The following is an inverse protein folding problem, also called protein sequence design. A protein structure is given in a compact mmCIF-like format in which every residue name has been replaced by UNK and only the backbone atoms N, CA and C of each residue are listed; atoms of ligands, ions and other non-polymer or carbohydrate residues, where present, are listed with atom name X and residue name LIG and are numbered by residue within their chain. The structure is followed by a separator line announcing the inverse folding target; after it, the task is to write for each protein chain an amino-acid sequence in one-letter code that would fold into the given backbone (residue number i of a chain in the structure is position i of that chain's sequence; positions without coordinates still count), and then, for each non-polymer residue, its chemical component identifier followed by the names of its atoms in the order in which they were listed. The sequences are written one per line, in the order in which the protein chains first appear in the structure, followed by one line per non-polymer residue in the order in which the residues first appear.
data_IF_497865187052
#
_entry.id   IF_497865187052
#
_cell.length_a   1.000
_cell.length_b   1.000
_cell.length_c   1.000
_cell.angle_alpha   90.00
_cell.angle_beta   90.00
_cell.angle_gamma   90.00
#
_symmetry.space_group_name_H-M   'P 1'
#
loop_
_entity.id
_entity.type
_entity.pdbx_description
1 polymer ?
#
# COMPACT_ATOMS: atom_id res chain seq x y z
N UNK A 1 -7.69 11.82 49.76
CA UNK A 1 -7.95 10.39 49.32
C UNK A 1 -8.27 11.36 48.04
N UNK A 2 -7.45 11.05 46.71
CA UNK A 2 -7.74 12.07 45.48
C UNK A 2 -6.95 10.92 44.40
N UNK A 3 -7.84 9.98 43.69
CA UNK A 3 -7.51 9.22 42.95
C UNK A 3 -9.44 9.17 42.13
N UNK A 4 -9.10 10.21 41.30
CA UNK A 4 -10.25 10.47 39.89
C UNK A 4 -9.41 10.22 38.95
N UNK A 5 -9.69 8.21 38.88
CA UNK A 5 -9.15 7.47 37.34
C UNK A 5 -9.06 8.51 36.58
N UNK A 6 -8.51 9.11 35.83
CA UNK A 6 -8.51 8.97 34.35
C UNK A 6 -8.19 7.40 34.06
N UNK A 7 -9.09 6.88 32.82
CA UNK A 7 -9.04 5.58 31.98
C UNK A 7 -10.61 5.44 32.29
N UNK A 8 -11.13 5.24 30.77
CA UNK A 8 -10.79 4.46 29.09
C UNK A 8 -11.45 5.02 28.39
N UNK A 9 -10.51 5.51 26.90
CA UNK A 9 -11.27 5.58 25.58
C UNK A 9 -11.70 4.19 25.59
N UNK A 10 -12.89 3.90 25.33
CA UNK A 10 -12.97 2.85 24.98
C UNK A 10 -13.23 3.02 23.29
N UNK A 11 -12.33 3.57 22.10
CA UNK A 11 -12.65 3.38 20.78
C UNK A 11 -12.90 1.88 20.07
N UNK A 12 -14.16 1.46 20.10
CA UNK A 12 -14.38 0.50 19.71
C UNK A 12 -13.68 0.59 18.27
N UNK A 13 -12.05 -0.15 18.10
CA UNK A 13 -11.55 -0.74 16.72
C UNK A 13 -12.11 -1.96 16.28
N UNK A 14 -13.52 -1.90 15.73
CA UNK A 14 -14.44 -2.71 14.50
C UNK A 14 -13.15 -3.64 13.92
N UNK A 15 -12.54 -4.49 14.55
CA UNK A 15 -11.99 -5.60 13.83
C UNK A 15 -12.58 -6.24 12.55
N UNK A 16 -12.36 -5.29 11.15
CA UNK A 16 -13.02 -5.80 10.07
C UNK A 16 -11.87 -7.13 10.16
N UNK A 17 -12.49 -8.52 9.45
CA UNK A 17 -11.89 -9.35 9.20
C UNK A 17 -11.32 -9.00 8.01
N UNK A 18 -10.58 -8.34 7.66
CA UNK A 18 -9.22 -8.35 7.04
C UNK A 18 -8.43 -9.52 6.91
N UNK A 19 -7.40 -10.30 6.36
CA UNK A 19 -6.25 -10.89 6.36
C UNK A 19 -5.01 -9.77 7.17
N UNK A 20 -5.33 -10.23 8.55
CA UNK A 20 -4.16 -9.93 9.46
C UNK A 20 -2.74 -9.24 8.98
N UNK A 21 -2.56 -7.93 9.46
CA UNK A 21 -1.49 -7.68 9.37
C UNK A 21 -0.09 -8.71 9.32
N UNK A 22 0.30 -9.05 8.03
CA UNK A 22 1.67 -9.97 7.91
C UNK A 22 3.22 -9.16 7.36
N UNK A 23 3.56 -9.40 7.99
CA UNK A 23 5.33 -8.45 7.79
C UNK A 23 5.97 -9.34 6.81
N UNK A 24 6.29 -8.63 6.19
CA UNK A 24 7.38 -9.60 4.68
C UNK A 24 8.88 -9.20 5.39
N UNK A 25 9.40 -10.10 4.81
CA UNK A 25 10.89 -9.74 5.07
C UNK A 25 11.38 -9.16 3.55
N UNK A 26 12.69 -8.53 4.19
CA UNK A 26 12.98 -7.80 2.81
C UNK A 26 13.41 -9.44 1.83
N UNK A 27 13.46 -9.34 0.28
CA UNK A 27 13.74 -10.22 -0.77
C UNK A 27 12.50 -11.30 -0.28
N UNK A 28 11.58 -11.04 0.45
CA UNK A 28 10.39 -11.91 0.07
C UNK A 28 9.20 -11.55 -0.77
N UNK A 29 9.18 -13.04 -1.80
CA UNK A 29 7.94 -12.64 -3.16
C UNK A 29 6.73 -13.08 -2.80
N UNK A 30 6.55 -13.46 -1.54
CA UNK A 30 5.04 -14.11 -1.28
C UNK A 30 4.04 -13.50 -0.78
N UNK A 31 4.11 -12.18 -0.92
CA UNK A 31 3.49 -11.07 -0.01
C UNK A 31 1.90 -10.70 -0.38
N UNK A 32 0.76 -12.18 -0.68
CA UNK A 32 0.14 -11.80 -1.59
C UNK A 32 -1.38 -11.34 -0.82
N UNK A 33 -2.13 -10.01 -1.08
CA UNK A 33 -3.49 -10.25 -0.87
C UNK A 33 -4.62 -10.61 -2.40
N UNK A 34 -4.86 -12.03 -1.45
CA UNK A 34 -5.55 -12.61 -2.39
C UNK A 34 -7.16 -12.93 -2.31
N UNK A 35 -7.81 -12.44 -0.94
CA UNK A 35 -9.25 -12.28 -0.23
C UNK A 35 -10.26 -11.40 -0.62
N UNK A 36 -11.42 -11.31 -0.17
CA UNK A 36 -12.30 -10.69 -0.61
C UNK A 36 -12.13 -9.57 0.97
N UNK A 37 -11.59 -8.35 1.09
CA UNK A 37 -11.55 -8.04 2.67
C UNK A 37 -10.56 -6.25 2.56
N UNK A 38 -10.06 -6.69 3.73
CA UNK A 38 -9.23 -5.45 3.93
C UNK A 38 -7.64 -6.37 4.00
N UNK A 39 -6.80 -5.81 3.37
CA UNK A 39 -5.26 -6.47 3.58
C UNK A 39 -4.39 -5.40 3.97
N UNK A 40 -3.58 -5.62 4.87
CA UNK A 40 -3.01 -5.30 5.48
C UNK A 40 -1.21 -5.36 5.58
N UNK A 41 0.06 -5.36 5.04
CA UNK A 41 1.36 -5.92 4.85
C UNK A 41 2.33 -5.04 5.14
N UNK A 42 3.24 -5.15 6.02
CA UNK A 42 3.93 -4.26 6.01
C UNK A 42 5.85 -5.13 5.72
N UNK A 43 6.53 -4.22 4.97
CA UNK A 43 7.72 -4.92 5.04
C UNK A 43 8.74 -4.14 5.79
N UNK A 44 9.84 -5.21 6.56
CA UNK A 44 10.18 -5.57 7.54
C UNK A 44 11.87 -4.96 6.60
N UNK A 45 12.47 -3.95 6.65
CA UNK A 45 13.47 -3.90 5.75
C UNK A 45 12.64 -3.59 4.40
N UNK A 46 13.90 -4.05 2.82
CA UNK A 46 13.35 -2.90 1.78
C UNK A 46 13.46 -4.55 0.72
N UNK A 47 12.72 -4.13 -0.73
CA UNK A 47 12.82 -5.10 -1.79
C UNK A 47 11.80 -6.10 -1.05
N UNK A 48 10.82 -5.74 -1.03
CA UNK A 48 9.52 -6.62 -0.46
C UNK A 48 9.02 -6.72 -1.85
N UNK A 49 8.45 -8.05 -2.37
CA UNK A 49 7.51 -7.85 -3.75
C UNK A 49 6.01 -8.15 -2.84
N UNK A 50 5.13 -7.46 -3.39
CA UNK A 50 3.82 -7.42 -2.79
C UNK A 50 2.95 -8.11 -3.79
N UNK A 51 1.92 -8.70 -4.33
CA UNK A 51 1.00 -9.12 -4.85
C UNK A 51 -0.90 -8.62 -4.19
N UNK A 52 -1.73 -7.23 -4.89
CA UNK A 52 -2.54 -7.52 -4.21
C UNK A 52 -3.58 -8.16 -5.95
N UNK A 53 -4.19 -9.07 -5.38
CA UNK A 53 -5.22 -9.85 -6.64
C UNK A 53 -6.37 -10.08 -6.00
N UNK A 54 -6.75 -9.81 -4.55
CA UNK A 54 -7.78 -9.31 -4.22
C UNK A 54 -8.90 -8.84 -4.35
N UNK A 55 -10.31 -8.70 -3.33
CA UNK A 55 -11.07 -7.81 -3.58
C UNK A 55 -11.18 -6.96 -2.46
N UNK A 56 -10.76 -5.26 -2.44
CA UNK A 56 -11.26 -4.59 -1.15
C UNK A 56 -10.19 -3.72 -1.29
N UNK A 57 -9.97 -3.59 0.15
CA UNK A 57 -8.82 -2.21 0.25
C UNK A 57 -7.73 -3.03 0.31
N UNK A 58 -6.26 -2.65 -0.32
CA UNK A 58 -4.99 -3.60 0.50
C UNK A 58 -4.18 -2.02 0.83
N UNK A 59 -3.33 -2.15 1.90
CA UNK A 59 -2.59 -1.24 2.33
C UNK A 59 -0.98 -1.79 2.17
N UNK A 60 0.02 -1.47 2.11
CA UNK A 60 1.14 -1.69 1.92
C UNK A 60 2.17 -0.98 2.54
N UNK A 61 2.75 -1.14 3.44
CA UNK A 61 3.98 -0.09 3.86
C UNK A 61 5.86 -0.68 3.49
N UNK A 62 6.50 -0.24 3.22
CA UNK A 62 7.77 -0.27 2.90
C UNK A 62 8.53 0.91 3.25
N UNK A 63 8.96 0.99 4.66
CA UNK A 63 9.61 2.25 4.64
C UNK A 63 11.44 1.98 4.43
N UNK A 64 12.00 1.33 4.20
CA UNK A 64 13.24 1.19 4.13
C UNK A 64 13.23 1.86 1.76
N UNK A 65 12.25 1.07 1.72
CA UNK A 65 12.12 1.67 -0.37
C UNK A 65 12.69 0.22 -0.98
N UNK A 66 12.39 0.48 -2.52
CA UNK A 66 13.09 -0.85 -3.36
C UNK A 66 11.63 -1.76 -2.91
N UNK A 67 10.66 -1.91 -2.73
CA UNK A 67 9.63 -2.24 -2.98
C UNK A 67 9.16 -2.46 -4.44
N UNK A 68 8.31 -4.04 -4.94
CA UNK A 68 7.45 -3.80 -6.02
C UNK A 68 6.13 -4.44 -5.49
N UNK A 69 4.74 -3.68 -6.15
CA UNK A 69 3.57 -3.80 -5.87
C UNK A 69 3.10 -4.36 -7.02
N UNK A 70 2.57 -5.46 -7.13
CA UNK A 70 1.58 -5.97 -8.46
C UNK A 70 0.34 -5.92 -8.39
N UNK A 71 -0.44 -5.00 -8.50
CA UNK A 71 -2.18 -4.48 -8.18
C UNK A 71 -3.20 -5.21 -9.41
N UNK A 72 -3.61 -6.46 -9.49
CA UNK A 72 -4.29 -7.10 -10.33
C UNK A 72 -5.56 -6.70 -9.81
N UNK A 73 -6.02 -6.17 -8.23
CA UNK A 73 -6.99 -6.40 -7.41
C UNK A 73 -8.05 -5.59 -7.89
N UNK A 74 -9.17 -5.65 -7.65
CA UNK A 74 -10.13 -4.65 -7.49
C UNK A 74 -10.96 -3.82 -6.30
N UNK A 75 -10.77 -2.74 -6.34
CA UNK A 75 -10.39 -1.83 -4.87
C UNK A 75 -10.00 -0.77 -4.82
N UNK A 76 -9.25 -0.43 -3.48
CA UNK A 76 -9.08 0.60 -3.11
C UNK A 76 -7.38 0.00 -2.93
N UNK A 77 -6.19 0.39 -3.41
CA UNK A 77 -4.68 0.10 -3.29
C UNK A 77 -4.00 1.50 -2.12
N UNK A 78 -3.32 1.22 -0.92
CA UNK A 78 -2.83 2.20 -0.75
C UNK A 78 -1.31 1.57 -0.48
N UNK A 79 -0.21 2.09 -0.88
CA UNK A 79 1.23 2.10 -0.95
C UNK A 79 1.88 3.40 -0.39
N UNK A 80 2.97 2.66 0.96
CA UNK A 80 3.56 4.12 1.24
C UNK A 80 4.74 3.48 1.03
N UNK A 81 5.94 4.29 0.38
CA UNK A 81 7.28 4.07 0.25
C UNK A 81 8.25 5.43 0.53
N UNK A 82 8.50 5.35 2.35
CA UNK A 82 9.57 6.32 2.75
C UNK A 82 10.73 6.47 2.17
N UNK A 83 11.48 5.42 2.05
CA UNK A 83 12.99 5.23 1.59
C UNK A 83 12.96 5.14 0.04
N UNK A 84 11.65 5.04 -0.86
CA UNK A 84 12.15 5.86 -2.22
C UNK A 84 12.06 4.17 -3.14
N UNK A 85 12.47 4.56 -4.35
CA UNK A 85 12.63 3.33 -5.53
C UNK A 85 11.95 2.15 -5.22
N UNK A 86 10.64 2.55 -4.77
CA UNK A 86 9.58 1.29 -5.46
C UNK A 86 8.96 1.41 -6.44
N UNK A 87 8.51 0.04 -6.78
CA UNK A 87 7.77 0.04 -8.18
C UNK A 87 6.34 -0.71 -8.21
N UNK A 88 5.52 0.16 -8.88
CA UNK A 88 4.45 0.26 -8.56
C UNK A 88 3.32 -0.66 -10.11
N UNK A 89 3.12 -1.66 -10.23
CA UNK A 89 2.26 -2.42 -11.76
C UNK A 89 0.87 -2.08 -10.98
N UNK A 90 0.17 -1.01 -12.10
CA UNK A 90 -1.37 -1.45 -11.76
C UNK A 90 -2.17 -1.96 -12.73
N UNK A 91 -2.43 -2.97 -13.25
CA UNK A 91 -3.36 -4.07 -14.12
C UNK A 91 -4.91 -4.32 -13.92
N UNK A 92 -4.97 -3.68 -12.78
CA UNK A 92 -6.11 -4.62 -11.85
C UNK A 92 -7.73 -3.39 -12.01
N UNK A 93 -8.76 -3.30 -11.41
CA UNK A 93 -9.73 -2.50 -12.05
C UNK A 93 -9.91 -1.60 -10.47
N UNK A 94 -9.51 -0.19 -9.89
CA UNK A 94 -9.43 0.32 -8.90
C UNK A 94 -8.52 1.17 -8.58
N UNK A 95 -8.59 1.76 -7.25
CA UNK A 95 -7.84 3.14 -6.86
C UNK A 95 -6.81 2.42 -6.74
N UNK A 96 -5.76 3.42 -6.64
CA UNK A 96 -4.35 2.97 -5.94
C UNK A 96 -3.57 4.44 -6.17
N UNK A 97 -3.27 4.16 -4.60
CA UNK A 97 -2.08 5.41 -4.23
C UNK A 97 -0.85 4.79 -3.60
N UNK A 98 -0.09 5.69 -4.25
CA UNK A 98 1.07 5.73 -3.49
C UNK A 98 1.99 6.58 -2.60
N UNK A 99 2.59 6.31 -1.58
CA UNK A 99 2.94 7.84 -1.25
C UNK A 99 4.28 6.91 -1.21
N UNK A 100 5.56 8.67 -1.95
CA UNK A 100 6.96 7.99 -2.42
C UNK A 100 7.88 9.18 -1.90
N UNK A 101 7.66 9.27 -0.25
CA UNK A 101 8.78 10.35 0.10
C UNK A 101 10.06 10.16 -0.06
N UNK A 102 10.68 9.11 -0.67
CA UNK A 102 12.16 8.94 -0.73
C UNK A 102 12.42 9.63 -1.89
N UNK A 103 11.52 9.50 -2.85
CA UNK A 103 11.81 9.30 -4.22
C UNK A 103 12.54 8.00 -5.22
N UNK A 104 12.35 8.30 -6.59
CA UNK A 104 12.65 7.49 -7.52
C UNK A 104 11.51 6.01 -7.48
N UNK A 105 10.44 6.39 -7.29
CA UNK A 105 9.46 5.43 -7.61
C UNK A 105 9.02 5.62 -8.85
N UNK A 106 8.76 4.59 -9.45
CA UNK A 106 8.11 4.48 -10.39
C UNK A 106 5.89 3.68 -10.46
N UNK A 107 5.51 4.17 -11.06
CA UNK A 107 4.28 3.68 -11.03
C UNK A 107 3.57 3.51 -12.39
N UNK A 108 3.40 2.18 -12.75
CA UNK A 108 2.86 1.69 -14.17
C UNK A 108 0.77 1.57 -13.93
N UNK A 109 0.42 2.22 -14.84
CA UNK A 109 -1.00 2.02 -14.74
C UNK A 109 -1.93 1.91 -16.07
N UNK A 110 -1.56 0.40 -16.41
CA UNK A 110 -2.12 -0.59 -16.89
C UNK A 110 -3.81 -0.65 -17.56
N UNK A 111 -4.55 -0.49 -15.82
CA UNK A 111 -5.56 -1.23 -15.45
C UNK A 111 -6.67 0.06 -15.91
N UNK A 112 -7.87 -0.62 -15.07
CA UNK A 112 -9.22 0.38 -15.52
C UNK A 112 -8.99 1.43 -14.15
N UNK A 113 -8.40 2.73 -13.80
CA UNK A 113 -8.68 2.92 -11.99
C UNK A 113 -8.17 3.89 -12.28
N UNK A 114 -7.97 4.91 -11.05
CA UNK A 114 -7.54 6.19 -10.88
C UNK A 114 -6.13 5.90 -10.09
N UNK A 115 -4.74 6.22 -10.47
CA UNK A 115 -3.71 5.99 -9.99
C UNK A 115 -3.30 7.55 -9.73
N UNK A 116 -3.10 7.36 -8.35
CA UNK A 116 -2.45 8.85 -7.45
C UNK A 116 -0.95 8.44 -6.90
N UNK A 117 0.26 9.23 -7.39
CA UNK A 117 1.36 9.08 -6.30
C UNK A 117 1.63 10.76 -6.06
N UNK A 118 2.27 10.65 -4.18
CA UNK A 118 2.04 11.48 -3.38
C UNK A 118 2.75 11.80 -2.81
N UNK A 119 3.67 13.12 -2.39
CA UNK A 119 4.75 13.24 -1.80
C UNK A 119 6.13 13.16 -2.87
N UNK A 120 6.13 12.59 -3.63
CA UNK A 120 7.60 12.46 -4.75
C UNK A 120 8.13 13.60 -5.28
N UNK A 121 9.51 13.63 -5.06
CA UNK A 121 10.12 14.63 -5.66
C UNK A 121 11.21 14.25 -7.32
N UNK A 122 11.50 12.59 -7.45
CA UNK A 122 11.36 12.40 -8.92
C UNK A 122 10.67 11.07 -9.00
N UNK A 123 9.80 11.00 -9.42
CA UNK A 123 8.49 9.79 -9.47
C UNK A 123 8.54 9.80 -11.06
N UNK A 124 8.13 8.37 -11.77
CA UNK A 124 8.26 8.36 -12.96
C UNK A 124 6.41 7.61 -12.98
N UNK A 125 5.74 7.84 -14.31
CA UNK A 125 4.57 7.63 -14.09
C UNK A 125 3.46 6.89 -15.15
N UNK A 126 3.25 5.84 -15.61
CA UNK A 126 3.02 5.54 -16.94
C UNK A 126 1.41 4.68 -16.36
N UNK A 127 0.97 4.41 -18.21
CA UNK A 127 0.08 5.78 -18.74
C UNK A 127 -0.53 6.07 -18.02
N UNK A 128 -0.87 7.53 -18.62
CA UNK A 128 -1.11 8.96 -18.15
C UNK A 128 -2.55 8.80 -19.00
N UNK A 129 -3.75 7.67 -18.63
CA UNK A 129 -4.45 7.63 -19.05
C UNK A 129 -6.58 8.89 -17.97
N UNK A 130 -5.82 8.52 -16.60
CA UNK A 130 -6.86 9.79 -15.37
C UNK A 130 -5.59 10.18 -14.41
N UNK A 131 -4.52 9.56 -14.27
CA UNK A 131 -4.21 9.56 -12.56
C UNK A 131 -3.09 11.17 -12.98
N UNK A 132 -3.79 11.22 -11.50
CA UNK A 132 -2.53 12.78 -11.40
C UNK A 132 -0.96 12.35 -10.77
N UNK A 133 0.09 12.73 -10.90
CA UNK A 133 1.29 12.75 -10.93
C UNK A 133 1.08 14.24 -10.39
N UNK A 134 1.15 14.26 -8.65
CA UNK A 134 1.87 15.20 -7.69
C UNK A 134 2.57 15.01 -7.30
#
# INVERSE_FOLDING_TARGET
MTTLRTLLFLSPLTLLAGCGGNICKAGDTDCSCASAGVCEWECDGGGCDFDSSGQGTATFACPEGGCSLDVSAQGATTMTCEGGDCDVDVSGQGDVTLTCAGGGCTMDCGGQGTCTITECTDCVCTPSLTGVCG
#
